data_IF_683066567006
#
_entry.id   IF_683066567006
#
_cell.length_a   1.000
_cell.length_b   1.000
_cell.length_c   1.000
_cell.angle_alpha   90.00
_cell.angle_beta   90.00
_cell.angle_gamma   90.00
#
_symmetry.space_group_name_H-M   'P 1'
#
loop_
_entity.id
_entity.type
_entity.pdbx_description
1 polymer ?
#
# COMPACT_ATOMS: atom_id res chain seq x y z
N UNK A 1 11.01 6.40 -7.76
CA UNK A 1 10.72 5.78 -6.13
C UNK A 1 11.05 4.29 -6.03
N UNK A 2 9.90 3.81 -7.17
CA UNK A 2 9.84 2.26 -7.52
C UNK A 2 11.14 1.68 -7.50
N UNK A 3 11.86 2.44 -8.52
CA UNK A 3 13.59 1.90 -9.09
C UNK A 3 14.32 1.56 -7.65
N UNK A 4 14.12 2.56 -6.34
CA UNK A 4 14.65 3.10 -5.57
C UNK A 4 14.86 1.70 -4.38
N UNK A 5 13.54 1.54 -4.27
CA UNK A 5 12.90 0.31 -3.55
C UNK A 5 13.51 -1.30 -4.17
N UNK A 6 13.55 -1.03 -5.73
CA UNK A 6 13.68 -2.36 -6.03
C UNK A 6 15.35 -2.68 -6.10
N UNK A 7 15.87 -1.55 -6.74
CA UNK A 7 17.82 -1.85 -6.12
C UNK A 7 18.11 -1.72 -4.66
N UNK A 8 16.90 -1.34 -3.92
CA UNK A 8 17.61 -1.32 -2.34
C UNK A 8 17.29 -3.16 -2.38
N UNK A 9 15.74 -3.35 -2.32
CA UNK A 9 15.38 -5.27 -2.32
C UNK A 9 16.94 -5.73 -2.96
N UNK A 10 16.98 -5.36 -4.11
CA UNK A 10 18.06 -6.18 -5.21
C UNK A 10 19.56 -6.31 -3.91
N UNK A 11 20.22 -5.37 -3.70
CA UNK A 11 21.35 -5.09 -2.48
C UNK A 11 20.77 -6.04 -1.28
N UNK A 12 19.86 -5.82 -0.80
CA UNK A 12 19.85 -6.95 0.35
C UNK A 12 19.62 -8.24 -0.17
N UNK A 13 19.20 -8.70 -0.90
CA UNK A 13 18.97 -9.61 -1.23
C UNK A 13 20.77 -10.06 -1.68
N UNK A 14 21.20 -9.59 -2.16
CA UNK A 14 22.56 -9.97 -2.67
C UNK A 14 23.78 -9.64 -1.16
N UNK A 15 23.36 -8.89 -0.03
CA UNK A 15 24.15 -8.71 1.04
C UNK A 15 25.45 -7.70 0.34
N UNK A 16 24.97 -6.49 -0.34
CA UNK A 16 25.95 -5.36 -1.03
C UNK A 16 25.49 -4.59 -0.11
N UNK A 17 26.35 -4.66 1.17
CA UNK A 17 25.94 -3.26 1.92
C UNK A 17 26.05 -1.87 1.61
N UNK A 18 26.83 -1.49 0.51
CA UNK A 18 26.94 -0.21 0.47
C UNK A 18 25.81 0.31 -0.54
N UNK A 19 25.53 -0.44 -1.49
CA UNK A 19 24.32 -0.55 -2.34
C UNK A 19 23.11 -0.02 -1.15
N UNK A 20 23.21 -1.18 -0.41
CA UNK A 20 21.76 -0.75 0.52
C UNK A 20 21.80 0.82 1.09
N UNK A 21 23.04 0.80 1.77
CA UNK A 21 22.87 2.51 2.30
C UNK A 21 22.77 3.51 1.03
N UNK A 22 23.38 3.30 -0.06
CA UNK A 22 23.29 4.51 -1.09
C UNK A 22 21.38 4.72 -1.09
N UNK A 23 20.87 3.17 -1.68
CA UNK A 23 19.30 3.28 -1.71
C UNK A 23 18.63 3.84 -0.68
N UNK A 24 18.97 3.59 0.57
CA UNK A 24 18.53 4.08 1.68
C UNK A 24 18.53 5.68 1.87
N UNK A 25 19.60 6.39 1.24
CA UNK A 25 19.74 7.38 1.66
C UNK A 25 19.31 8.34 0.73
N UNK A 26 19.31 7.65 -1.04
CA UNK A 26 17.69 8.09 -1.48
C UNK A 26 16.05 8.38 -1.52
N UNK A 27 16.03 7.18 -0.42
CA UNK A 27 14.60 6.98 0.17
C UNK A 27 14.59 8.20 1.28
N UNK A 28 15.40 8.79 1.64
CA UNK A 28 15.66 9.97 3.10
C UNK A 28 14.45 11.16 1.90
N UNK A 29 14.77 11.65 1.54
CA UNK A 29 13.69 12.47 1.06
C UNK A 29 12.14 12.13 0.85
N UNK A 30 12.50 11.45 0.37
CA UNK A 30 10.64 10.85 0.42
C UNK A 30 10.16 10.22 1.87
N UNK A 31 10.70 9.67 2.52
CA UNK A 31 9.93 9.80 3.59
C UNK A 31 9.68 10.54 4.79
N UNK A 32 11.08 11.65 4.17
CA UNK A 32 11.00 12.61 4.57
C UNK A 32 9.53 13.55 4.70
N UNK A 33 9.00 13.76 3.21
CA UNK A 33 8.11 14.39 2.73
C UNK A 33 6.83 13.70 2.91
N UNK A 34 6.91 12.40 2.28
CA UNK A 34 5.46 11.69 3.36
C UNK A 34 4.99 11.22 5.11
N UNK A 35 5.69 12.34 5.37
CA UNK A 35 5.21 12.52 6.46
C UNK A 35 6.01 11.49 7.97
N UNK A 36 6.65 10.62 7.37
CA UNK A 36 7.56 9.55 7.94
C UNK A 36 8.93 10.20 9.05
N UNK A 37 8.56 11.23 9.43
CA UNK A 37 9.95 12.00 10.32
C UNK A 37 10.64 11.49 11.01
N UNK A 38 10.04 10.44 12.16
CA UNK A 38 10.55 9.63 13.11
C UNK A 38 11.68 8.76 12.19
N UNK A 39 11.42 8.41 11.22
CA UNK A 39 12.06 6.98 10.24
C UNK A 39 13.20 7.64 9.29
N UNK A 40 12.58 8.67 8.66
CA UNK A 40 13.61 9.68 7.74
C UNK A 40 14.57 10.53 8.47
N UNK A 41 13.68 11.64 9.02
CA UNK A 41 14.59 12.99 9.60
C UNK A 41 15.22 12.06 11.16
N UNK A 42 14.51 11.53 12.16
CA UNK A 42 15.29 10.96 13.04
C UNK A 42 16.16 9.79 12.87
N UNK A 43 15.71 8.67 12.32
CA UNK A 43 16.15 7.64 12.77
C UNK A 43 17.28 7.33 11.51
N UNK A 44 16.82 6.69 10.47
CA UNK A 44 17.44 6.65 8.72
C UNK A 44 18.54 7.47 8.90
N UNK A 45 18.56 8.99 9.26
CA UNK A 45 19.46 10.16 9.00
C UNK A 45 20.61 9.53 9.97
N UNK A 46 20.27 9.52 11.49
CA UNK A 46 21.61 8.95 12.16
C UNK A 46 22.22 7.78 12.11
N UNK A 47 21.53 6.61 11.49
CA UNK A 47 22.05 5.36 11.03
C UNK A 47 23.41 5.46 9.79
N UNK A 48 22.54 6.30 9.15
CA UNK A 48 23.47 6.74 7.96
C UNK A 48 24.76 7.74 8.38
N UNK A 49 24.95 8.43 9.15
CA UNK A 49 25.78 8.87 9.62
C UNK A 49 26.74 8.33 10.19
N UNK A 50 26.09 7.60 11.43
CA UNK A 50 26.70 6.58 11.84
C UNK A 50 27.54 4.89 11.20
N UNK A 51 26.72 4.94 10.36
CA UNK A 51 27.28 4.02 9.21
C UNK A 51 28.19 4.29 8.42
N UNK A 52 28.42 5.78 8.24
CA UNK A 52 29.78 6.46 7.30
C UNK A 52 30.88 6.66 8.64
N UNK A 53 30.85 6.68 9.35
CA UNK A 53 31.63 6.15 10.83
C UNK A 53 32.50 4.86 11.42
N UNK A 54 31.32 4.21 10.81
CA UNK A 54 31.70 2.77 11.11
C UNK A 54 33.37 2.15 10.25
N UNK A 55 33.95 2.21 9.68
CA UNK A 55 35.24 1.77 9.50
C UNK A 55 36.40 2.45 11.03
N UNK A 56 36.07 3.58 10.70
CA UNK A 56 36.95 4.80 12.49
C UNK A 56 36.52 3.68 13.66
N UNK A 57 34.86 3.83 14.02
CA UNK A 57 34.10 3.55 15.31
C UNK A 57 34.26 2.04 15.23
N UNK A 58 33.98 1.25 14.46
CA UNK A 58 34.27 -0.19 14.86
C UNK A 58 34.49 -1.24 13.34
N UNK A 59 35.94 -0.82 12.87
CA UNK A 59 36.32 -1.75 12.17
C UNK A 59 36.06 -2.59 11.54
N UNK A 60 36.06 -3.88 12.30
CA UNK A 60 35.46 -5.46 12.88
C UNK A 60 34.24 -5.15 11.98
N UNK A 61 33.04 -4.47 12.91
CA UNK A 61 31.97 -4.31 12.81
C UNK A 61 31.83 -3.94 10.71
N UNK A 62 32.28 -3.03 10.63
CA UNK A 62 32.52 -2.39 9.05
C UNK A 62 33.03 -4.02 7.96
N UNK A 63 34.03 -4.54 8.49
CA UNK A 63 34.65 -5.74 7.56
C UNK A 63 33.53 -6.39 7.56
N UNK A 64 32.24 -7.28 8.42
CA UNK A 64 31.81 -7.80 8.80
C UNK A 64 30.33 -7.25 7.57
N UNK A 65 29.84 -6.79 8.30
CA UNK A 65 29.12 -6.01 7.01
C UNK A 65 29.50 -5.57 5.43
N UNK A 66 30.01 -5.13 5.49
CA UNK A 66 30.99 -4.99 4.04
C UNK A 66 30.87 -7.13 3.42
N UNK A 67 31.40 -7.45 4.08
CA UNK A 67 31.23 -9.37 3.73
C UNK A 67 29.85 -9.71 3.97
N UNK A 68 28.73 -9.02 3.37
CA UNK A 68 27.25 -9.17 3.62
C UNK A 68 26.62 -9.93 4.66
N UNK A 69 27.29 -9.74 5.99
CA UNK A 69 26.81 -10.22 7.36
C UNK A 69 25.55 -9.97 7.85
N UNK A 70 25.14 -8.43 7.23
CA UNK A 70 24.04 -7.53 7.68
C UNK A 70 22.73 -8.21 7.18
N UNK A 71 22.99 -9.05 6.64
CA UNK A 71 21.79 -10.13 6.17
C UNK A 71 21.72 -11.90 6.31
N UNK A 72 20.62 -12.14 6.82
CA UNK A 72 20.34 -13.46 6.46
C UNK A 72 20.18 -14.29 5.57
N UNK A 73 20.89 -15.15 5.52
CA UNK A 73 20.51 -16.33 3.89
C UNK A 73 20.44 -18.43 5.39
N UNK A 74 19.27 -18.50 4.55
CA UNK A 74 18.77 -20.18 5.23
C UNK A 74 18.83 -21.45 3.96
N UNK A 75 19.62 -20.92 2.72
CA UNK A 75 20.15 -22.04 1.32
C UNK A 75 21.28 -20.67 1.11
N UNK A 76 22.07 -21.93 0.61
CA UNK A 76 23.07 -21.71 -0.45
C UNK A 76 22.66 -20.96 -1.66
N UNK A 77 23.50 -20.31 -2.01
CA UNK A 77 23.14 -19.29 -3.17
C UNK A 77 23.51 -17.98 -3.58
N UNK A 78 23.20 -17.40 -4.38
CA UNK A 78 22.60 -15.68 -4.97
C UNK A 78 21.87 -15.03 -4.64
N UNK A 79 21.57 -14.20 -4.37
CA UNK A 79 20.46 -13.09 -4.07
C UNK A 79 19.35 -13.86 -3.52
N UNK A 80 19.73 -14.36 -2.32
CA UNK A 80 18.85 -15.08 -1.29
C UNK A 80 18.46 -14.56 0.19
N UNK A 81 19.54 -13.46 0.35
CA UNK A 81 19.54 -12.68 1.54
C UNK A 81 18.26 -12.26 2.26
N UNK A 82 17.56 -12.24 3.41
CA UNK A 82 16.87 -11.58 3.97
C UNK A 82 17.11 -10.39 5.27
N UNK A 83 16.06 -9.80 5.45
CA UNK A 83 16.55 -8.73 6.90
C UNK A 83 16.98 -9.91 7.91
N UNK A 84 17.75 -9.57 8.77
CA UNK A 84 17.94 -10.21 10.65
C UNK A 84 16.20 -10.11 11.13
N UNK A 85 15.53 -9.22 10.83
CA UNK A 85 13.96 -9.14 11.10
C UNK A 85 13.40 -10.29 10.77
N UNK A 86 13.10 -10.43 9.01
CA UNK A 86 12.50 -11.33 8.87
C UNK A 86 13.03 -12.68 8.95
N UNK A 87 14.44 -12.85 8.84
CA UNK A 87 14.98 -13.69 8.89
C UNK A 87 14.84 -14.73 10.57
N UNK A 88 14.46 -14.28 11.91
CA UNK A 88 13.87 -13.76 13.10
C UNK A 88 12.59 -14.76 12.86
N UNK A 89 11.91 -13.75 11.74
CA UNK A 89 10.15 -14.30 11.86
C UNK A 89 10.01 -16.11 11.25
N UNK A 90 11.15 -15.92 10.25
CA UNK A 90 10.98 -17.24 9.76
C UNK A 90 11.56 -18.23 10.05
N UNK A 91 12.03 -18.14 11.19
CA UNK A 91 13.13 -19.08 12.35
C UNK A 91 12.87 -19.39 13.30
N UNK A 92 13.17 -18.66 13.99
CA UNK A 92 13.37 -18.32 15.56
C UNK A 92 11.78 -18.14 16.47
N UNK A 93 11.05 -17.39 16.01
CA UNK A 93 9.76 -16.75 15.97
C UNK A 93 8.68 -17.98 15.35
N UNK A 94 9.01 -18.08 14.40
CA UNK A 94 8.06 -19.14 13.44
C UNK A 94 8.00 -20.92 14.63
N UNK A 95 9.25 -20.90 14.81
CA UNK A 95 9.06 -22.40 16.42
C UNK A 95 8.44 -22.30 17.62
N UNK A 96 8.96 -20.82 18.07
CA UNK A 96 8.94 -20.30 19.34
C UNK A 96 7.17 -19.36 19.40
N UNK A 97 6.27 -19.52 17.98
CA UNK A 97 5.20 -19.03 17.84
C UNK A 97 4.15 -19.93 18.99
N UNK A 98 3.25 -19.16 20.04
CA UNK A 98 2.42 -19.81 20.65
C UNK A 98 1.02 -19.35 20.36
N UNK A 99 0.13 -19.83 20.95
CA UNK A 99 -1.23 -19.13 20.42
C UNK A 99 -1.46 -17.76 21.66
N UNK A 100 -0.62 -17.82 22.32
CA UNK A 100 -0.41 -16.16 23.02
C UNK A 100 0.50 -15.94 23.34
N UNK A 101 1.22 -14.19 23.31
CA UNK A 101 2.58 -13.83 23.18
C UNK A 101 2.34 -13.51 24.68
N UNK A 102 3.91 -12.33 24.72
CA UNK A 102 3.54 -11.81 25.86
C UNK A 102 2.18 -11.00 26.47
N UNK A 103 1.42 -11.57 27.22
CA UNK A 103 0.00 -11.07 27.57
C UNK A 103 -0.01 -11.07 29.71
N UNK A 104 -1.16 -10.51 30.16
CA UNK A 104 -1.17 -10.91 31.40
C UNK A 104 -0.31 -11.31 32.18
N UNK A 105 -0.47 -12.31 32.90
CA UNK A 105 0.69 -12.82 33.55
C UNK A 105 2.17 -12.42 33.60
N UNK A 106 2.14 -13.00 32.11
CA UNK A 106 3.45 -13.01 31.29
C UNK A 106 4.07 -11.72 31.78
N UNK A 107 3.65 -10.57 31.74
CA UNK A 107 4.19 -9.33 31.96
C UNK A 107 4.73 -8.94 33.00
N UNK A 108 4.59 -9.56 34.31
CA UNK A 108 4.79 -10.17 35.55
C UNK A 108 6.87 -10.18 35.04
N UNK A 109 7.76 -9.17 35.96
CA UNK A 109 9.25 -9.32 35.22
C UNK A 109 9.82 -10.33 35.73
N UNK A 110 9.35 -11.41 36.74
CA UNK A 110 9.95 -12.42 37.06
C UNK A 110 9.76 -14.04 35.42
N UNK A 111 8.48 -13.83 35.38
CA UNK A 111 7.73 -14.22 34.47
C UNK A 111 8.42 -14.13 33.14
N UNK A 112 8.35 -12.83 32.62
CA UNK A 112 9.14 -12.24 31.07
C UNK A 112 11.02 -12.47 30.96
N UNK A 113 11.36 -12.42 32.77
CA UNK A 113 12.93 -13.26 32.28
C UNK A 113 12.46 -14.55 32.21
N UNK A 114 11.87 -15.29 32.45
CA UNK A 114 11.32 -16.81 32.26
C UNK A 114 11.49 -17.14 30.75
N UNK A 115 10.47 -16.59 30.28
CA UNK A 115 10.10 -16.61 28.73
C UNK A 115 11.41 -15.98 28.24
N UNK A 116 11.82 -14.97 28.32
CA UNK A 116 13.57 -14.75 27.54
C UNK A 116 14.36 -15.56 27.82
N UNK A 117 14.55 -16.34 28.89
CA UNK A 117 15.89 -17.31 28.73
C UNK A 117 14.83 -18.87 28.47
N UNK A 118 13.51 -19.19 28.34
CA UNK A 118 13.59 -20.50 28.52
C UNK A 118 13.26 -20.30 26.51
N UNK A 119 12.38 -19.67 26.31
CA UNK A 119 11.80 -19.30 24.35
C UNK A 119 13.17 -19.60 23.84
N UNK A 120 14.34 -19.57 23.97
CA UNK A 120 15.27 -19.89 22.97
C UNK A 120 15.40 -21.11 22.79
N UNK A 121 15.69 -22.13 23.63
CA UNK A 121 15.69 -23.75 24.28
C UNK A 121 14.52 -24.26 23.93
N UNK A 122 13.05 -24.11 24.41
CA UNK A 122 12.40 -24.53 24.00
C UNK A 122 11.65 -24.12 22.14
N UNK A 123 11.98 -23.32 21.83
CA UNK A 123 12.05 -23.27 20.23
C UNK A 123 13.31 -24.56 19.77
N UNK A 124 14.39 -24.35 20.14
CA UNK A 124 15.32 -25.30 19.35
C UNK A 124 15.21 -27.00 19.90
N UNK A 125 14.32 -27.02 20.66
CA UNK A 125 14.24 -28.59 21.27
C UNK A 125 12.34 -28.50 20.44
N UNK A 126 12.03 -27.77 19.88
CA UNK A 126 11.20 -28.16 19.31
C UNK A 126 11.37 -28.61 17.56
N UNK A 127 12.28 -27.43 17.41
CA UNK A 127 12.90 -27.53 15.88
C UNK A 127 13.65 -29.09 15.89
N UNK A 128 14.23 -29.70 16.67
CA UNK A 128 15.35 -31.07 16.78
C UNK A 128 14.20 -32.30 17.18
N UNK A 129 12.88 -31.85 17.52
CA UNK A 129 11.75 -32.56 17.68
C UNK A 129 10.92 -33.09 16.25
N UNK A 130 11.18 -31.98 15.61
CA UNK A 130 10.17 -32.04 14.53
C UNK A 130 11.08 -32.34 13.46
N UNK A 131 12.15 -32.42 13.48
CA UNK A 131 13.24 -33.27 12.55
C UNK A 131 13.34 -34.40 12.63
N UNK A 132 13.78 -34.80 14.30
CA UNK A 132 13.75 -36.49 14.27
C UNK A 132 12.59 -36.85 14.19
N UNK A 133 11.02 -36.44 14.32
CA UNK A 133 9.62 -37.30 14.20
C UNK A 133 9.04 -36.84 12.65
N UNK A 134 10.18 -36.39 11.92
CA UNK A 134 9.92 -36.10 9.93
C UNK A 134 8.53 -34.87 10.26
N UNK A 135 8.31 -34.43 11.49
CA UNK A 135 7.36 -33.52 11.67
C UNK A 135 7.23 -32.31 10.87
N UNK A 136 8.22 -32.15 9.67
CA UNK A 136 8.34 -31.22 8.65
C UNK A 136 6.82 -30.95 8.40
N UNK A 137 6.44 -29.91 8.18
CA UNK A 137 5.11 -29.34 7.94
C UNK A 137 5.55 -29.29 5.92
N UNK A 138 5.02 -31.01 5.05
CA UNK A 138 5.30 -31.19 4.17
C UNK A 138 4.31 -30.36 3.04
N UNK A 139 3.38 -29.20 3.62
CA UNK A 139 2.57 -28.69 3.02
C UNK A 139 3.88 -27.76 2.28
N UNK A 140 3.86 -27.20 1.25
CA UNK A 140 4.19 -26.23 0.28
C UNK A 140 3.74 -24.66 1.21
N UNK A 141 4.42 -23.72 1.78
CA UNK A 141 3.78 -22.12 2.03
C UNK A 141 2.21 -22.52 0.97
N UNK A 142 1.38 -21.73 1.39
CA UNK A 142 0.28 -21.63 0.22
C UNK A 142 0.68 -21.01 -0.76
N UNK A 143 1.79 -20.00 -0.88
CA UNK A 143 2.47 -19.24 -1.95
C UNK A 143 2.92 -20.25 -2.89
N UNK A 144 3.43 -20.78 -2.62
CA UNK A 144 4.23 -22.05 -3.46
C UNK A 144 3.74 -23.10 -3.98
N UNK A 145 2.25 -23.21 -3.43
CA UNK A 145 1.03 -24.48 -4.03
C UNK A 145 1.33 -23.94 -5.50
N UNK A 146 1.17 -25.36 -6.23
CA UNK A 146 0.90 -25.17 -7.86
C UNK A 146 0.10 -24.33 -7.67
N UNK A 147 -1.35 -23.90 -7.44
CA UNK A 147 -2.32 -22.96 -7.52
C UNK A 147 -2.23 -21.44 -7.33
N UNK A 148 -1.00 -21.29 -6.84
CA UNK A 148 -0.76 -20.15 -6.63
C UNK A 148 0.12 -19.85 -8.23
N UNK A 149 1.46 -20.83 -8.27
CA UNK A 149 2.50 -20.60 -9.17
C UNK A 149 1.60 -20.05 -10.38
N UNK A 150 0.77 -20.94 -10.63
CA UNK A 150 0.13 -21.11 -11.93
C UNK A 150 -0.50 -19.74 -12.14
N UNK A 151 -1.62 -19.17 -11.15
CA UNK A 151 -2.25 -17.81 -11.00
C UNK A 151 -1.24 -16.70 -11.39
N UNK A 152 0.15 -16.62 -10.41
CA UNK A 152 0.81 -15.82 -10.55
C UNK A 152 1.47 -15.66 -12.24
N UNK A 153 1.75 -17.00 -12.51
CA UNK A 153 2.04 -17.25 -14.23
C UNK A 153 1.04 -16.53 -15.11
N UNK A 154 -0.15 -17.03 -14.81
CA UNK A 154 -1.57 -16.55 -15.74
C UNK A 154 -1.08 -14.76 -15.76
N UNK A 155 -1.22 -14.39 -14.05
CA UNK A 155 -1.12 -12.61 -13.69
C UNK A 155 0.26 -12.21 -14.69
N UNK A 156 1.07 -12.83 -14.30
CA UNK A 156 2.27 -11.89 -15.22
C UNK A 156 1.74 -11.94 -16.88
N UNK A 157 0.98 -12.93 -17.65
CA UNK A 157 0.57 -12.93 -18.45
C UNK A 157 -0.07 -12.08 -18.97
N UNK A 158 -1.27 -11.78 -18.41
CA UNK A 158 -2.02 -10.52 -18.16
C UNK A 158 -1.76 -8.97 -18.25
N UNK A 159 -0.30 -8.68 -17.26
CA UNK A 159 0.08 -7.85 -17.11
C UNK A 159 1.28 -7.37 -17.96
N UNK A 160 1.98 -8.44 -19.10
CA UNK A 160 2.68 -8.86 -19.89
C UNK A 160 1.83 -7.74 -21.03
N UNK A 161 0.42 -8.50 -21.23
CA UNK A 161 -0.51 -8.32 -22.68
C UNK A 161 -1.11 -6.87 -22.30
N UNK A 162 -0.94 -6.58 -21.09
CA UNK A 162 -1.48 -5.09 -20.61
C UNK A 162 -0.32 -3.89 -20.65
N UNK A 163 0.66 -4.22 -20.39
CA UNK A 163 1.69 -3.45 -21.28
C UNK A 163 2.24 -3.11 -22.48
N UNK A 164 2.23 -4.37 -23.30
CA UNK A 164 1.91 -4.33 -24.47
C UNK A 164 1.24 -2.93 -25.07
N UNK A 165 0.03 -3.04 -24.48
CA UNK A 165 -0.89 -1.79 -24.70
C UNK A 165 -0.45 -0.85 -23.82
N UNK A 166 0.78 -0.25 -24.42
CA UNK A 166 1.71 0.11 -23.00
C UNK A 166 0.83 2.17 -22.81
N UNK A 167 0.21 2.37 -21.47
CA UNK A 167 -0.68 3.34 -21.39
C UNK A 167 -0.14 4.75 -21.25
N UNK A 168 1.53 4.16 -21.37
CA UNK A 168 2.72 5.67 -20.67
C UNK A 168 3.08 6.62 -22.45
N UNK A 169 2.82 5.33 -23.61
CA UNK A 169 3.15 5.96 -24.34
C UNK A 169 2.80 7.25 -24.82
N UNK A 170 1.92 7.43 -24.48
CA UNK A 170 1.75 9.28 -24.82
C UNK A 170 2.10 10.12 -23.57
N UNK A 171 2.74 11.25 -23.58
CA UNK A 171 2.89 11.78 -22.65
C UNK A 171 1.50 12.97 -22.30
N UNK A 172 1.14 12.22 -21.17
CA UNK A 172 -0.47 12.88 -20.27
C UNK A 172 0.50 13.94 -20.23
N UNK A 173 -0.43 15.12 -20.12
CA UNK A 173 0.14 16.58 -19.16
C UNK A 173 -0.17 16.46 -17.54
N UNK A 174 -1.29 15.29 -17.62
CA UNK A 174 -1.70 14.95 -16.25
C UNK A 174 -1.46 13.82 -15.36
N UNK A 175 -1.54 14.07 -14.37
CA UNK A 175 -1.27 12.79 -13.39
C UNK A 175 -2.40 12.13 -13.00
N UNK A 176 -2.35 10.96 -13.61
CA UNK A 176 -3.87 10.13 -13.39
C UNK A 176 -3.28 9.02 -12.37
N UNK A 177 -4.55 8.35 -11.51
CA UNK A 177 -4.59 7.81 -10.47
C UNK A 177 -5.32 6.07 -11.45
N UNK A 178 -4.41 5.39 -11.13
CA UNK A 178 -4.02 3.97 -12.26
C UNK A 178 -5.50 3.68 -11.78
N UNK A 179 -5.76 3.53 -10.47
CA UNK A 179 -6.91 2.69 -9.67
C UNK A 179 -8.59 3.43 -10.15
N UNK A 180 -8.42 4.53 -10.01
CA UNK A 180 -9.86 5.41 -10.07
C UNK A 180 -9.99 6.50 -11.74
N UNK A 181 -9.03 6.43 -12.45
CA UNK A 181 -8.93 6.58 -13.41
C UNK A 181 -9.17 8.46 -13.16
N UNK A 182 -9.05 9.11 -12.21
CA UNK A 182 -8.91 10.42 -11.86
C UNK A 182 -7.94 11.33 -12.15
N UNK A 183 -7.64 12.20 -12.47
CA UNK A 183 -6.62 13.18 -12.51
C UNK A 183 -6.45 14.15 -11.44
N UNK A 184 -4.93 14.51 -11.58
CA UNK A 184 -4.86 15.31 -10.21
C UNK A 184 -4.95 16.75 -10.92
N UNK A 185 -5.79 17.52 -9.68
CA UNK A 185 -5.68 18.81 -9.87
C UNK A 185 -4.25 19.88 -10.03
N UNK A 186 -4.36 20.48 -10.66
CA UNK A 186 -2.54 21.31 -10.45
C UNK A 186 -1.97 21.44 -8.96
N UNK A 187 -2.75 21.81 -8.22
CA UNK A 187 -1.88 21.88 -6.85
C UNK A 187 -1.16 20.37 -6.46
N UNK A 188 -2.11 19.40 -6.58
CA UNK A 188 -1.83 18.00 -6.27
C UNK A 188 -0.49 17.31 -7.19
N UNK A 189 -0.82 17.62 -8.72
CA UNK A 189 0.06 17.57 -9.31
C UNK A 189 1.46 18.18 -9.27
N UNK A 190 2.07 19.85 -8.61
CA UNK A 190 2.72 20.13 -8.75
C UNK A 190 3.28 19.68 -6.82
N UNK A 191 2.14 18.98 -6.28
CA UNK A 191 3.12 18.68 -5.02
C UNK A 191 3.73 17.50 -5.41
N UNK A 192 2.93 16.58 -6.17
CA UNK A 192 3.55 14.77 -6.14
C UNK A 192 4.51 15.01 -6.98
N UNK A 193 4.89 15.63 -7.58
CA UNK A 193 6.58 16.11 -8.78
C UNK A 193 7.05 16.87 -7.72
N UNK A 194 6.67 17.64 -7.00
CA UNK A 194 8.38 18.35 -6.04
C UNK A 194 8.49 17.21 -4.62
N UNK A 195 7.63 16.35 -4.33
CA UNK A 195 8.15 15.27 -3.40
C UNK A 195 9.41 15.40 -2.98
N UNK A 196 10.58 14.97 -3.87
CA UNK A 196 11.89 15.03 -3.42
C UNK A 196 12.53 16.33 -3.25
N UNK A 197 12.02 17.38 -3.47
CA UNK A 197 12.78 18.56 -3.63
C UNK A 197 12.20 19.38 -2.05
N UNK A 198 10.71 19.08 -1.88
CA UNK A 198 10.35 19.57 -0.89
C UNK A 198 10.99 18.22 0.64
N UNK A 199 11.37 17.45 -0.22
CA UNK A 199 11.92 16.52 1.32
C UNK A 199 13.04 16.78 1.52
N UNK A 200 13.94 17.18 0.71
CA UNK A 200 15.23 17.56 0.67
C UNK A 200 15.29 18.83 1.61
N UNK A 201 14.02 20.05 1.07
CA UNK A 201 14.20 21.37 1.72
C UNK A 201 13.97 20.88 3.26
N UNK A 202 12.91 20.65 3.75
CA UNK A 202 12.99 19.93 5.08
C UNK A 202 13.76 19.25 5.73
N UNK A 203 14.47 17.93 5.01
CA UNK A 203 15.56 17.84 5.84
C UNK A 203 16.61 18.98 5.81
N UNK A 204 16.89 19.47 5.46
CA UNK A 204 18.08 20.71 5.23
C UNK A 204 17.47 21.88 6.36
N UNK A 205 16.99 22.65 6.81
CA UNK A 205 15.96 22.84 7.63
C UNK A 205 15.89 22.12 9.16
N UNK A 206 15.89 20.83 9.05
CA UNK A 206 16.08 19.96 10.15
C UNK A 206 17.60 20.29 10.86
N UNK A 207 18.30 19.91 9.85
CA UNK A 207 19.59 20.08 10.14
C UNK A 207 20.42 21.18 10.85
N UNK A 208 20.06 22.44 10.23
CA UNK A 208 20.25 23.92 10.37
C UNK A 208 19.49 24.68 11.56
N UNK A 209 18.86 23.46 12.17
CA UNK A 209 17.97 24.06 13.16
C UNK A 209 18.72 23.74 14.51
N UNK A 210 18.96 24.44 15.43
CA UNK A 210 19.17 24.34 16.60
C UNK A 210 17.57 23.66 17.79
N UNK A 211 16.45 23.42 17.03
CA UNK A 211 15.30 23.46 17.70
C UNK A 211 15.04 21.82 17.37
N UNK A 212 14.29 21.36 18.30
CA UNK A 212 13.36 20.14 18.82
C UNK A 212 12.28 20.03 18.04
N UNK A 213 12.24 21.08 16.74
CA UNK A 213 11.17 20.67 16.09
C UNK A 213 11.39 20.29 14.70
N UNK A 214 10.66 19.19 14.24
CA UNK A 214 11.08 18.37 12.75
C UNK A 214 9.92 19.23 11.71
N UNK A 215 10.90 19.63 10.86
CA UNK A 215 9.94 20.51 10.12
C UNK A 215 9.07 19.61 9.51
N UNK A 216 7.79 19.46 9.08
CA UNK A 216 6.67 18.72 8.72
C UNK A 216 5.99 18.64 7.17
N UNK A 217 6.48 18.19 6.15
CA UNK A 217 6.08 18.67 5.34
C UNK A 217 4.62 17.92 5.17
N UNK A 218 3.61 18.81 4.38
CA UNK A 218 2.01 18.26 4.02
C UNK A 218 1.94 18.17 3.38
N UNK A 219 2.44 16.55 2.01
CA UNK A 219 1.63 16.42 1.06
C UNK A 219 0.52 16.27 0.58
N UNK A 220 -0.23 16.99 -0.68
CA UNK A 220 -0.81 16.95 -1.12
C UNK A 220 -1.34 15.88 -2.34
N UNK A 221 -2.28 14.51 -1.64
CA UNK A 221 -2.29 13.38 -2.97
C UNK A 221 -4.08 13.21 -3.25
N UNK A 222 -4.13 12.59 -3.91
CA UNK A 222 -6.09 12.32 -4.58
C UNK A 222 -6.32 12.02 -3.95
N UNK A 223 -6.08 11.46 -2.27
CA UNK A 223 -6.95 11.56 -0.99
C UNK A 223 -7.42 13.27 -0.39
N UNK A 224 -6.42 14.05 -0.47
CA UNK A 224 -6.61 15.32 0.07
C UNK A 224 -7.51 16.11 -1.40
N UNK A 225 -7.35 16.00 -2.75
CA UNK A 225 -8.36 16.22 -3.53
C UNK A 225 -9.87 16.09 -3.22
N UNK A 226 -10.17 14.20 -2.39
CA UNK A 226 -10.94 13.75 -2.81
C UNK A 226 -11.85 14.19 -1.17
N UNK A 227 -11.20 14.98 -0.50
CA UNK A 227 -10.99 15.13 0.91
C UNK A 227 -12.85 16.33 0.64
N UNK A 228 -13.79 15.66 0.61
CA UNK A 228 -15.19 16.80 0.66
C UNK A 228 -14.91 17.93 1.86
N UNK A 229 -14.81 18.83 1.37
CA UNK A 229 -14.34 20.41 1.76
C UNK A 229 -15.74 20.54 2.73
N UNK A 230 -16.28 20.37 4.54
CA UNK A 230 -17.26 20.92 4.92
C UNK A 230 -17.39 22.30 4.11
N UNK A 231 -19.09 22.28 3.78
CA UNK A 231 -19.34 23.40 2.76
C UNK A 231 -19.32 24.30 4.13
N UNK A 232 -18.52 25.27 3.79
CA UNK A 232 -19.07 26.82 4.34
C UNK A 232 -20.33 27.17 4.12
N UNK A 233 -20.99 27.78 4.88
CA UNK A 233 -22.44 27.95 4.83
C UNK A 233 -22.20 29.17 3.94
N UNK A 234 -22.35 28.91 2.38
CA UNK A 234 -22.11 30.24 1.40
C UNK A 234 -21.44 29.63 0.52
N UNK A 235 -22.78 30.03 -0.76
CA UNK A 235 -23.47 30.07 -1.61
C UNK A 235 -22.56 28.74 -2.87
N UNK A 236 -23.98 27.75 -3.19
CA UNK A 236 -23.32 26.74 -4.19
C UNK A 236 -23.12 27.60 -5.10
N UNK A 237 -22.21 27.59 -6.16
CA UNK A 237 -21.68 27.05 -7.21
C UNK A 237 -21.46 25.74 -7.69
N UNK A 238 -22.52 24.84 -8.32
CA UNK A 238 -22.98 23.79 -8.45
C UNK A 238 -21.63 23.79 -9.76
N UNK A 239 -20.99 22.53 -10.15
CA UNK A 239 -20.58 21.97 -11.11
C UNK A 239 -21.72 21.58 -11.85
N UNK A 240 -22.37 22.58 -12.33
CA UNK A 240 -23.31 21.29 -13.71
C UNK A 240 -22.26 22.11 -14.66
N UNK A 241 -21.94 20.48 -15.26
CA UNK A 241 -21.90 20.57 -16.97
C UNK A 241 -22.16 19.44 -17.01
N UNK A 242 -23.03 18.00 -16.53
CA UNK A 242 -23.60 17.42 -17.21
C UNK A 242 -24.85 17.40 -17.89
N UNK A 243 -25.62 18.85 -17.30
CA UNK A 243 -27.05 18.62 -17.81
C UNK A 243 -27.55 19.63 -19.28
N UNK A 244 -26.37 20.29 -20.07
CA UNK A 244 -26.62 21.13 -21.13
C UNK A 244 -26.10 20.44 -22.00
N UNK A 245 -25.22 19.36 -22.09
CA UNK A 245 -24.33 18.52 -23.28
C UNK A 245 -25.75 16.95 -23.55
N UNK A 246 -26.08 16.80 -22.29
CA UNK A 246 -27.48 16.04 -22.31
C UNK A 246 -28.37 16.29 -23.33
N UNK A 247 -28.93 17.63 -22.63
CA UNK A 247 -30.00 18.57 -23.43
C UNK A 247 -29.46 18.88 -25.08
N UNK A 248 -28.49 18.80 -25.28
CA UNK A 248 -28.08 19.04 -26.76
C UNK A 248 -28.01 17.71 -28.19
N UNK A 249 -27.51 16.58 -26.89
CA UNK A 249 -27.72 15.45 -27.53
C UNK A 249 -29.10 14.66 -27.71
N UNK A 250 -30.04 15.12 -26.85
CA UNK A 250 -31.38 15.26 -26.89
C UNK A 250 -32.02 15.86 -27.99
N UNK A 251 -31.40 17.22 -28.17
CA UNK A 251 -32.33 17.97 -29.55
C UNK A 251 -31.48 17.77 -30.29
N UNK A 252 -30.28 17.30 -30.48
CA UNK A 252 -29.84 16.85 -31.97
C UNK A 252 -30.59 15.23 -32.58
N UNK A 253 -30.38 14.50 -31.59
CA UNK A 253 -31.57 13.06 -32.00
C UNK A 253 -32.88 13.49 -32.04
N UNK A 254 -33.57 14.16 -31.92
CA UNK A 254 -35.11 14.33 -32.63
C UNK A 254 -34.86 15.49 -33.51
N UNK A 255 -34.20 16.02 -33.90
CA UNK A 255 -34.01 16.91 -35.14
C UNK A 255 -33.27 15.94 -36.31
N UNK A 256 -32.57 14.86 -36.01
CA UNK A 256 -32.13 13.87 -36.98
C UNK A 256 -33.26 12.95 -37.14
N UNK A 257 -33.94 12.79 -36.08
CA UNK A 257 -34.98 11.68 -36.90
C UNK A 257 -36.47 12.30 -37.23
N UNK A 258 -36.12 13.65 -37.48
CA UNK A 258 -37.31 14.39 -38.37
C UNK A 258 -38.59 14.18 -37.38
N UNK A 259 -38.70 14.29 -36.12
CA UNK A 259 -39.51 14.54 -35.18
C UNK A 259 -40.57 13.49 -34.61
N UNK A 260 -40.15 12.20 -34.94
CA UNK A 260 -41.12 10.90 -35.21
C UNK A 260 -40.20 10.22 -34.22
N UNK A 261 -39.76 10.48 -33.28
CA UNK A 261 -39.19 10.07 -32.09
C UNK A 261 -40.04 9.73 -30.84
N UNK A 262 -40.37 8.35 -30.38
CA UNK A 262 -41.24 8.44 -29.68
C UNK A 262 -40.25 8.70 -28.31
N UNK A 263 -40.25 9.98 -27.41
CA UNK A 263 -39.09 10.37 -26.90
C UNK A 263 -39.00 9.23 -25.34
N UNK A 264 -40.40 8.95 -24.83
CA UNK A 264 -40.92 7.93 -24.00
C UNK A 264 -39.75 6.43 -23.94
N UNK A 265 -40.21 6.36 -24.95
CA UNK A 265 -39.30 5.01 -25.09
C UNK A 265 -37.90 4.97 -25.09
N UNK A 266 -37.31 6.16 -26.09
CA UNK A 266 -36.00 6.31 -26.15
C UNK A 266 -35.43 6.41 -25.74
N UNK A 267 -35.93 7.16 -24.20
CA UNK A 267 -35.17 7.61 -22.67
C UNK A 267 -35.74 6.36 -22.00
N UNK A 268 -36.47 5.30 -22.29
CA UNK A 268 -36.10 4.36 -21.29
C UNK A 268 -35.10 3.19 -21.60
N UNK A 269 -35.02 3.34 -23.40
CA UNK A 269 -34.22 2.19 -23.78
C UNK A 269 -32.69 2.48 -23.88
N UNK A 270 -32.32 4.12 -23.93
CA UNK A 270 -31.01 4.54 -24.43
C UNK A 270 -30.35 5.25 -23.33
N UNK A 271 -29.59 5.28 -23.22
CA UNK A 271 -28.53 5.89 -22.26
C UNK A 271 -28.02 7.08 -22.63
N UNK A 272 -28.78 8.16 -22.56
CA UNK A 272 -28.89 9.62 -23.14
C UNK A 272 -27.52 10.25 -22.30
N UNK A 273 -26.45 9.70 -21.26
CA UNK A 273 -25.69 10.70 -20.38
C UNK A 273 -24.20 10.31 -21.04
N UNK A 274 -23.17 11.02 -20.54
CA UNK A 274 -21.68 11.00 -20.52
C UNK A 274 -21.13 9.49 -20.40
N UNK A 275 -22.35 9.38 -19.42
CA UNK A 275 -21.80 7.90 -18.11
C UNK A 275 -23.01 7.41 -18.01
N UNK A 276 -23.37 6.25 -17.74
CA UNK A 276 -24.02 5.63 -16.93
C UNK A 276 -24.48 6.03 -15.64
N UNK A 277 -25.67 6.24 -14.95
CA UNK A 277 -26.14 7.03 -13.86
C UNK A 277 -25.98 5.93 -12.85
N UNK A 278 -26.43 4.41 -13.52
CA UNK A 278 -26.33 3.59 -12.83
C UNK A 278 -24.96 2.89 -11.93
N UNK A 279 -24.27 3.70 -12.83
CA UNK A 279 -22.59 3.22 -12.10
C UNK A 279 -21.96 4.12 -12.09
N UNK A 280 -22.06 5.77 -12.49
CA UNK A 280 -21.38 6.58 -11.81
C UNK A 280 -22.11 7.49 -11.29
N UNK A 281 -21.80 8.68 -10.33
CA UNK A 281 -22.13 9.64 -9.55
C UNK A 281 -22.32 10.88 -10.92
N UNK A 282 -23.28 12.14 -9.64
CA UNK A 282 -23.28 13.08 -11.16
C UNK A 282 -21.86 13.67 -11.01
N UNK A 283 -20.83 13.40 -10.20
CA UNK A 283 -19.02 14.02 -10.17
C UNK A 283 -18.64 13.14 -11.28
N UNK A 284 -19.11 12.29 -12.13
CA UNK A 284 -18.17 11.55 -12.96
C UNK A 284 -17.41 10.12 -12.30
N UNK A 285 -17.84 10.41 -11.05
CA UNK A 285 -16.98 8.61 -10.60
C UNK A 285 -17.91 7.29 -10.56
N UNK A 286 -17.11 6.83 -10.83
CA UNK A 286 -17.54 5.32 -10.42
C UNK A 286 -18.41 5.29 -9.35
N UNK A 287 -19.74 4.72 -9.29
CA UNK A 287 -20.19 4.30 -8.09
C UNK A 287 -19.60 2.89 -7.19
N UNK A 288 -18.73 3.24 -6.68
CA UNK A 288 -17.59 1.75 -5.73
C UNK A 288 -18.72 1.78 -4.54
N UNK A 289 -19.65 0.53 -4.78
CA UNK A 289 -20.53 0.25 -3.53
C UNK A 289 -19.60 -1.03 -3.06
N UNK A 290 -19.56 -0.96 -1.68
CA UNK A 290 -19.51 -1.71 -1.19
C UNK A 290 -20.46 -2.39 -0.60
N UNK A 291 -20.16 -4.10 -0.64
CA UNK A 291 -21.55 -5.03 -0.61
C UNK A 291 -22.16 -4.60 1.20
N UNK A 292 -21.72 -4.14 1.98
CA UNK A 292 -21.80 -3.50 3.73
C UNK A 292 -22.91 -2.32 3.18
N UNK A 293 -22.91 -1.87 2.23
CA UNK A 293 -23.63 -0.41 1.96
C UNK A 293 -24.90 -0.77 1.16
N UNK A 294 -25.06 -1.75 0.66
CA UNK A 294 -26.11 -1.93 0.13
C UNK A 294 -27.42 -2.77 0.90
N UNK A 295 -26.59 -3.32 1.67
CA UNK A 295 -27.60 -4.10 3.01
C UNK A 295 -27.93 -3.22 3.61
N UNK A 296 -27.12 -2.00 4.49
CA UNK A 296 -27.53 -0.86 4.57
C UNK A 296 -28.64 -0.27 4.19
N UNK A 297 -28.79 -0.04 2.83
CA UNK A 297 -29.62 0.94 2.54
C UNK A 297 -31.04 0.33 2.27
N UNK A 298 -30.91 -1.16 2.44
CA UNK A 298 -31.74 -2.02 1.95
C UNK A 298 -32.70 -1.93 3.52
N UNK A 299 -32.12 -2.43 4.59
CA UNK A 299 -32.29 -2.30 5.65
C UNK A 299 -33.32 -0.68 5.64
N UNK A 300 -32.82 0.42 5.84
CA UNK A 300 -33.33 1.32 5.86
C UNK A 300 -34.55 1.32 4.83
N UNK A 301 -34.21 0.63 3.96
CA UNK A 301 -35.57 1.64 3.10
C UNK A 301 -36.57 0.13 3.12
N UNK A 302 -36.37 -1.50 3.39
CA UNK A 302 -37.46 -1.91 3.84
C UNK A 302 -38.13 -2.23 4.77
N UNK A 303 -37.75 -1.44 5.55
CA UNK A 303 -37.81 -1.41 7.42
C UNK A 303 -38.29 -2.58 8.23
N UNK A 304 -37.28 -4.10 7.36
CA UNK A 304 -37.91 -5.24 7.95
C UNK A 304 -36.74 -5.25 9.29
N UNK A 305 -37.29 -5.03 10.17
CA UNK A 305 -36.52 -5.80 11.26
C UNK A 305 -36.54 -6.85 12.11
N UNK A 306 -36.91 -8.09 11.25
CA UNK A 306 -36.84 -9.22 12.02
C UNK A 306 -35.61 -9.74 10.58
N UNK A 307 -35.25 -10.94 12.21
CA UNK A 307 -34.53 -12.13 11.50
C UNK A 307 -35.64 -13.31 11.16
N UNK A 308 -35.28 -13.89 9.49
CA UNK A 308 -36.12 -14.83 9.17
C UNK A 308 -36.19 -15.87 10.26
N UNK A 309 -37.55 -16.49 11.18
CA UNK A 309 -37.87 -17.13 11.81
C UNK A 309 -37.04 -18.82 10.87
N UNK A 310 -35.53 -19.25 11.44
CA UNK A 310 -35.81 -20.72 11.06
C UNK A 310 -36.46 -21.41 11.77
N UNK A 311 -36.75 -22.51 10.71
CA UNK A 311 -38.19 -23.22 11.22
C UNK A 311 -36.93 -24.42 12.33
N UNK A 312 -38.23 -24.49 13.08
CA UNK A 312 -37.81 -25.18 14.51
C UNK A 312 -37.30 -26.50 14.85
N UNK A 313 -37.61 -27.37 13.19
CA UNK A 313 -37.44 -28.73 13.50
C UNK A 313 -36.04 -29.56 12.73
N UNK A 314 -34.79 -28.83 13.16
CA UNK A 314 -33.31 -29.20 12.94
C UNK A 314 -32.79 -29.29 14.39
N UNK A 315 -33.12 -30.16 15.65
CA UNK A 315 -31.68 -30.73 16.48
C UNK A 315 -32.08 -32.38 16.38
#
# INVERSE_FOLDING_TARGET
>A
MSDILHRFIHYQREGYWAGDLCESAWMLPYLTAAGHYKYGQQSLRLYLSEMKKLPETAPEAHEAVMAGTFVGRRADGNHNGVSPDMLLEQTYNADAKEASGLDGITLNRAARMKWVYTKPLTAAISAELKSTLHLHSSSPHHESGWSRVNRDAEMVVKVMAAVETNPFTTATPSLINISTGECADPTVKDNLTSVKADGLKALSESLSSDQKKTSVVKLNTFHTQNRIKPKKSGKTSSPCKSNEVTALLRMTQIIASGGELNIVDFIGNHECSDLPPSLFQEDGRMSTGTKASLVKILKEKTKVSSIPDLPKDCL
#
